data_IF_345338676376
#
_entry.id   IF_345338676376
#
_cell.length_a   1.000
_cell.length_b   1.000
_cell.length_c   1.000
_cell.angle_alpha   90.00
_cell.angle_beta   90.00
_cell.angle_gamma   90.00
#
_symmetry.space_group_name_H-M   'P 1'
#
loop_
_entity.id
_entity.type
_entity.pdbx_description
1 polymer ?
#
# COMPACT_ATOMS: atom_id res chain seq x y z
N UNK A 1 13.10 -18.76 -9.74
CA UNK A 1 12.67 -19.01 -10.03
C UNK A 1 12.38 -18.56 -9.99
N UNK A 2 13.05 -18.24 -10.07
CA UNK A 2 12.70 -17.56 -10.60
C UNK A 2 12.41 -17.66 -9.54
N UNK A 3 12.71 -17.63 -9.26
CA UNK A 3 13.23 -16.77 -8.78
C UNK A 3 13.83 -17.00 -8.25
N UNK A 4 14.35 -16.95 -7.88
CA UNK A 4 14.69 -16.75 -7.70
C UNK A 4 15.38 -17.23 -7.10
N UNK A 5 16.08 -17.05 -6.40
CA UNK A 5 15.94 -17.44 -6.26
C UNK A 5 15.05 -16.92 -5.80
N UNK A 6 16.17 -16.69 -4.90
CA UNK A 6 15.77 -16.98 -4.46
C UNK A 6 13.86 -16.93 -4.24
N UNK A 7 13.36 -17.01 -4.06
CA UNK A 7 12.86 -17.76 -4.58
C UNK A 7 12.00 -16.59 -5.03
N UNK A 8 12.34 -16.17 -5.46
CA UNK A 8 11.19 -15.00 -6.02
C UNK A 8 10.63 -15.26 -7.11
N UNK A 9 9.62 -15.35 -7.86
CA UNK A 9 9.24 -16.05 -8.41
C UNK A 9 8.30 -14.22 -8.91
N UNK A 10 9.40 -14.36 -9.72
CA UNK A 10 9.06 -12.64 -10.35
C UNK A 10 8.25 -13.19 -11.73
N UNK A 11 7.27 -13.06 -11.51
CA UNK A 11 6.61 -13.24 -12.73
C UNK A 11 6.59 -12.32 -13.47
N UNK A 12 7.09 -12.32 -14.23
CA UNK A 12 7.07 -11.20 -14.89
C UNK A 12 5.94 -11.30 -15.56
N UNK A 13 5.40 -10.83 -15.86
CA UNK A 13 4.75 -11.36 -17.31
C UNK A 13 4.20 -10.22 -17.20
N UNK A 14 3.78 -10.19 -18.23
CA UNK A 14 3.75 -8.80 -18.90
C UNK A 14 3.22 -9.50 -19.96
N UNK A 15 1.98 -8.47 -19.54
CA UNK A 15 1.40 -8.87 -20.18
C UNK A 15 1.31 -7.70 -21.56
N UNK A 16 2.09 -7.80 -22.24
CA UNK A 16 2.20 -6.77 -23.66
C UNK A 16 1.30 -6.72 -23.82
N UNK A 17 0.46 -6.75 -23.89
CA UNK A 17 -0.60 -5.60 -24.01
C UNK A 17 -1.02 -4.75 -23.54
N UNK A 18 -0.56 -4.36 -22.39
CA UNK A 18 -0.58 -3.49 -21.61
C UNK A 18 0.15 -2.31 -22.54
N UNK A 19 -1.17 -1.21 -22.53
CA UNK A 19 -0.83 -0.32 -23.44
C UNK A 19 -1.04 0.72 -22.96
N UNK A 20 -1.14 0.87 -21.00
CA UNK A 20 -0.63 2.09 -20.18
C UNK A 20 0.33 2.51 -20.50
N UNK A 21 0.41 3.34 -19.62
CA UNK A 21 2.06 4.64 -19.47
C UNK A 21 2.24 4.19 -18.38
N UNK A 22 1.97 2.60 -18.09
CA UNK A 22 2.88 1.94 -16.98
C UNK A 22 3.78 0.71 -17.39
N UNK A 23 5.31 1.04 -17.15
CA UNK A 23 6.03 0.22 -17.69
C UNK A 23 6.20 -1.18 -16.45
N UNK A 24 6.22 -2.54 -16.56
CA UNK A 24 6.31 -3.64 -15.63
C UNK A 24 7.58 -3.42 -15.59
N UNK A 25 8.62 -4.06 -14.13
CA UNK A 25 9.50 -4.05 -14.83
C UNK A 25 10.01 -5.74 -13.42
N UNK A 26 11.29 -5.43 -13.58
CA UNK A 26 11.42 -6.86 -12.95
C UNK A 26 12.03 -6.18 -12.01
N UNK A 27 12.12 -6.86 -10.37
CA UNK A 27 12.80 -6.28 -9.60
C UNK A 27 13.95 -6.23 -9.45
N UNK A 28 15.05 -7.03 -9.90
CA UNK A 28 16.39 -6.33 -10.77
C UNK A 28 16.27 -5.06 -10.92
N UNK A 29 15.43 -4.79 -11.86
CA UNK A 29 15.81 -3.51 -12.18
C UNK A 29 15.25 -2.30 -11.19
N UNK A 30 15.02 -2.67 -9.57
CA UNK A 30 14.78 -1.35 -8.54
C UNK A 30 15.92 -0.83 -8.92
N UNK A 31 16.54 0.24 -8.10
CA UNK A 31 17.43 1.22 -7.75
C UNK A 31 18.10 0.09 -6.36
N UNK A 32 19.28 0.30 -6.06
CA UNK A 32 19.67 -0.51 -5.02
C UNK A 32 18.89 0.16 -4.22
N UNK A 33 19.22 1.50 -4.17
CA UNK A 33 18.50 2.10 -2.41
C UNK A 33 17.09 1.27 -2.38
N UNK A 34 16.10 1.43 -2.87
CA UNK A 34 15.37 0.58 -3.17
C UNK A 34 14.86 -0.58 -2.30
N UNK A 35 16.05 -1.76 -3.18
CA UNK A 35 16.30 -2.53 -2.75
C UNK A 35 16.54 -3.28 -1.60
N UNK A 36 17.20 -1.82 -1.12
CA UNK A 36 18.06 -1.67 0.74
C UNK A 36 16.77 -1.41 1.50
N UNK A 37 16.08 -0.28 1.23
CA UNK A 37 15.02 0.20 2.15
C UNK A 37 13.50 -1.04 2.13
N UNK A 38 13.27 -2.31 0.68
CA UNK A 38 12.76 -3.19 1.11
C UNK A 38 12.85 -4.14 2.24
N UNK A 39 14.80 -4.41 2.18
CA UNK A 39 14.96 -5.68 2.66
C UNK A 39 15.36 -5.04 4.27
N UNK A 40 15.01 -4.08 4.33
CA UNK A 40 15.61 -3.50 5.81
C UNK A 40 14.63 -3.09 6.31
N UNK A 41 13.17 -2.82 6.27
CA UNK A 41 12.07 -2.60 6.55
C UNK A 41 10.58 -3.78 6.60
N UNK A 42 11.03 -4.74 5.97
CA UNK A 42 9.89 -5.80 5.70
C UNK A 42 10.52 -7.17 6.32
N UNK A 43 10.09 -8.26 6.58
CA UNK A 43 10.67 -9.74 7.06
C UNK A 43 10.06 -10.06 5.92
N UNK A 44 11.24 -11.01 5.25
CA UNK A 44 10.76 -12.24 4.35
C UNK A 44 9.47 -11.83 3.24
N UNK A 45 9.65 -9.85 2.47
CA UNK A 45 9.11 -9.75 1.60
C UNK A 45 9.33 -10.41 0.68
N UNK A 46 7.65 -10.78 -0.09
CA UNK A 46 7.81 -11.05 -1.37
C UNK A 46 7.45 -10.01 -2.21
N UNK A 47 8.17 -9.77 -3.59
CA UNK A 47 8.07 -8.48 -4.08
C UNK A 47 7.01 -9.55 -5.77
N UNK A 48 5.86 -8.99 -5.94
CA UNK A 48 5.04 -9.60 -6.88
C UNK A 48 4.83 -8.99 -7.81
N UNK A 49 5.14 -7.48 -7.60
CA UNK A 49 5.02 -6.59 -8.95
C UNK A 49 5.55 -6.00 -8.57
N UNK A 50 6.38 -4.68 -9.95
CA UNK A 50 6.86 -3.21 -9.68
C UNK A 50 6.32 -3.27 -11.32
N UNK A 51 6.10 -1.38 -10.75
CA UNK A 51 5.35 -0.92 -12.07
C UNK A 51 6.18 0.52 -12.06
N UNK A 52 6.68 1.14 -13.15
CA UNK A 52 6.85 2.60 -13.29
C UNK A 52 5.83 3.71 -14.03
N UNK A 53 5.16 4.57 -13.27
CA UNK A 53 4.82 5.23 -14.07
C UNK A 53 4.91 6.75 -13.90
N UNK A 54 5.88 7.23 -14.62
CA UNK A 54 6.76 8.64 -14.87
C UNK A 54 7.76 8.30 -14.35
N UNK A 55 8.17 8.99 -13.08
CA UNK A 55 9.30 9.03 -12.14
C UNK A 55 8.83 8.47 -11.24
N UNK A 56 7.69 7.42 -10.90
CA UNK A 56 7.47 6.72 -9.17
C UNK A 56 7.52 5.02 -9.94
N UNK A 57 8.32 4.63 -8.79
CA UNK A 57 8.39 3.14 -8.66
C UNK A 57 7.36 2.75 -7.61
N UNK A 58 6.36 1.54 -8.35
CA UNK A 58 5.43 0.92 -7.33
C UNK A 58 5.53 -0.40 -7.35
N UNK A 59 5.95 -0.71 -6.35
CA UNK A 59 6.49 -1.94 -5.83
C UNK A 59 5.24 -2.75 -4.94
N UNK A 60 4.58 -3.83 -5.23
CA UNK A 60 4.04 -4.53 -4.46
C UNK A 60 4.50 -5.69 -4.02
N UNK A 61 4.02 -5.57 -2.56
CA UNK A 61 4.85 -6.73 -1.38
C UNK A 61 3.93 -7.14 -0.90
N UNK A 62 4.22 -8.92 -0.62
CA UNK A 62 3.63 -9.35 0.25
C UNK A 62 4.30 -9.61 1.45
N UNK A 63 3.86 -9.18 2.64
CA UNK A 63 4.81 -9.77 4.01
C UNK A 63 3.90 -10.97 4.58
N UNK A 64 3.69 -11.99 4.62
CA UNK A 64 3.10 -12.85 5.66
C UNK A 64 2.00 -12.62 4.62
N UNK A 65 0.61 -12.33 4.79
CA UNK A 65 -0.41 -12.07 4.93
C UNK A 65 -0.67 -10.40 4.89
N UNK A 66 -0.12 -9.71 4.63
CA UNK A 66 -0.18 -8.00 4.79
C UNK A 66 0.66 -8.25 3.23
N UNK A 67 -0.58 -7.44 2.41
CA UNK A 67 -0.34 -6.90 1.25
C UNK A 67 -0.01 -5.24 1.39
N UNK A 68 1.22 -4.46 1.07
CA UNK A 68 1.68 -3.67 1.38
C UNK A 68 2.03 -3.13 -0.56
N UNK A 69 1.45 -2.08 -0.74
CA UNK A 69 1.85 -1.33 -1.63
C UNK A 69 3.32 0.23 -1.66
N UNK A 70 4.62 -0.06 -2.03
CA UNK A 70 5.56 0.63 -1.39
C UNK A 70 6.02 1.57 -2.60
N UNK A 71 6.49 2.76 -2.43
CA UNK A 71 6.72 4.06 -4.06
C UNK A 71 8.12 4.72 -3.27
N UNK A 72 8.15 4.44 -4.32
CA UNK A 72 10.14 4.94 -4.48
C UNK A 72 10.00 6.17 -5.87
N UNK A 73 10.57 7.07 -5.42
CA UNK A 73 11.09 8.04 -6.82
C UNK A 73 12.33 7.23 -7.86
N UNK A 74 12.28 7.88 -8.90
CA UNK A 74 13.55 6.91 -9.81
C UNK A 74 15.00 6.49 -8.99
N UNK A 75 14.96 7.75 -8.06
CA UNK A 75 16.37 6.96 -7.60
C UNK A 75 16.53 5.98 -6.48
N UNK A 76 14.99 6.00 -5.92
CA UNK A 76 14.82 4.43 -4.95
C UNK A 76 14.91 5.17 -3.66
N UNK A 77 14.09 6.29 -3.82
CA UNK A 77 14.07 6.90 -2.58
C UNK A 77 13.17 6.74 -2.05
N UNK A 78 12.43 6.70 -0.64
CA UNK A 78 10.99 6.31 -0.09
C UNK A 78 9.91 7.58 -0.16
N UNK A 79 8.79 7.25 -0.69
CA UNK A 79 7.88 8.06 -1.17
C UNK A 79 6.66 7.33 0.10
N UNK A 80 6.58 6.44 0.03
CA UNK A 80 4.83 6.21 0.46
C UNK A 80 5.28 4.62 0.78
N UNK A 81 4.38 4.06 1.76
CA UNK A 81 3.75 2.79 2.15
C UNK A 81 2.57 2.63 2.40
N UNK A 82 1.72 1.89 2.02
CA UNK A 82 0.27 1.37 1.58
C UNK A 82 -0.12 0.40 2.64
N UNK A 83 -0.25 0.40 3.37
CA UNK A 83 -0.81 -1.41 3.64
C UNK A 83 -2.27 -1.45 4.40
N UNK A 84 -2.46 -2.26 3.41
CA UNK A 84 -3.96 -3.10 3.57
C UNK A 84 -4.31 -3.82 4.96
N UNK A 85 -5.43 -3.13 5.91
CA UNK A 85 -5.58 -3.68 7.14
C UNK A 85 -7.25 -3.95 6.97
N UNK A 86 -7.19 -5.09 8.11
CA UNK A 86 -8.61 -5.49 8.74
C UNK A 86 -9.08 -4.84 9.96
N UNK A 87 -10.00 -4.85 10.30
CA UNK A 87 -10.33 -3.68 11.30
C UNK A 87 -9.71 -4.09 12.71
N UNK A 88 -9.35 -5.52 13.18
CA UNK A 88 -8.56 -5.69 14.40
C UNK A 88 -7.30 -5.19 14.30
N UNK A 89 -6.68 -4.73 13.12
CA UNK A 89 -5.66 -4.50 13.03
C UNK A 89 -5.53 -3.06 13.42
N UNK A 90 -6.67 -2.06 13.44
CA UNK A 90 -6.64 -0.75 13.74
C UNK A 90 -6.51 -0.18 15.06
N UNK A 91 -5.63 0.54 15.29
CA UNK A 91 -5.20 0.75 16.41
C UNK A 91 -6.78 1.64 17.24
N UNK A 92 -6.95 1.41 18.51
CA UNK A 92 -8.36 2.13 18.85
C UNK A 92 -9.02 3.13 19.00
N UNK A 93 -7.29 4.02 19.33
CA UNK A 93 -7.96 5.37 18.73
C UNK A 93 -8.64 6.34 17.75
N UNK A 94 -7.83 5.09 16.90
CA UNK A 94 -8.48 5.42 15.24
C UNK A 94 -10.12 5.11 15.20
N UNK A 95 -10.50 3.55 15.76
CA UNK A 95 -11.46 3.20 16.04
C UNK A 95 -12.63 4.07 16.29
N UNK A 96 -11.96 4.78 17.58
CA UNK A 96 -12.40 5.42 18.39
C UNK A 96 -13.42 7.24 17.35
N UNK A 97 -12.33 7.21 16.89
CA UNK A 97 -12.54 8.79 16.42
C UNK A 97 -13.63 8.00 15.26
N UNK A 98 -13.76 6.99 14.22
CA UNK A 98 -14.93 6.95 13.59
C UNK A 98 -15.67 6.63 14.58
N UNK A 99 -15.66 5.99 15.19
CA UNK A 99 -16.92 5.33 16.07
C UNK A 99 -17.56 6.83 16.38
N UNK A 100 -16.96 7.39 16.63
CA UNK A 100 -17.13 9.15 17.38
C UNK A 100 -17.98 10.13 16.02
N UNK A 101 -17.31 9.96 14.69
CA UNK A 101 -17.80 10.70 14.04
C UNK A 101 -19.26 10.63 13.24
N UNK A 102 -20.10 11.49 12.68
CA UNK A 102 -20.48 11.27 11.75
C UNK A 102 -21.35 10.26 10.65
N UNK A 103 -19.90 9.21 10.37
CA UNK A 103 -19.58 8.00 9.44
C UNK A 103 -19.93 6.63 10.97
N UNK A 104 -20.35 7.15 12.08
CA UNK A 104 -20.48 5.84 12.60
C UNK A 104 -21.69 4.83 12.73
N UNK A 105 -21.06 3.67 12.28
CA UNK A 105 -22.39 2.49 11.42
C UNK A 105 -22.52 2.68 10.20
N UNK A 106 -21.68 3.16 9.03
CA UNK A 106 -21.70 3.01 7.54
C UNK A 106 -20.72 1.80 7.68
N UNK A 107 -20.74 1.28 6.63
CA UNK A 107 -20.15 0.16 6.30
C UNK A 107 -18.54 0.37 5.57
N UNK A 108 -17.75 -0.72 6.49
CA UNK A 108 -16.58 -0.08 5.96
C UNK A 108 -15.88 -1.32 4.98
N UNK A 109 -15.37 -0.49 3.62
CA UNK A 109 -15.01 -0.99 2.91
C UNK A 109 -13.83 -1.97 2.67
N UNK A 110 -13.13 -0.41 3.12
CA UNK A 110 -11.39 -0.59 2.52
C UNK A 110 -11.06 0.16 3.68
N UNK A 111 -9.19 -0.47 4.44
CA UNK A 111 -8.94 -0.09 5.58
C UNK A 111 -7.49 0.48 4.60
N UNK A 112 -6.86 1.34 4.89
CA UNK A 112 -5.37 1.11 4.34
C UNK A 112 -4.64 2.40 5.04
N UNK A 113 -3.39 1.59 5.46
CA UNK A 113 -2.61 2.37 6.48
C UNK A 113 -1.48 3.38 5.57
N UNK A 114 -1.92 4.32 5.59
CA UNK A 114 -0.73 5.23 4.37
C UNK A 114 0.57 5.64 5.51
N UNK A 115 1.79 5.83 4.91
CA UNK A 115 3.61 6.24 5.62
C UNK A 115 3.75 6.84 4.72
N UNK A 116 4.48 8.32 5.15
CA UNK A 116 5.55 9.00 3.77
C UNK A 116 6.21 9.31 4.87
N UNK A 117 7.59 10.16 4.60
CA UNK A 117 8.62 10.95 5.41
C UNK A 117 7.73 11.92 6.11
N UNK A 118 6.94 12.40 5.92
CA UNK A 118 6.49 13.19 6.69
C UNK A 118 5.20 13.23 7.56
N UNK A 119 4.67 12.20 7.07
CA UNK A 119 2.95 11.96 7.71
C UNK A 119 2.43 10.75 7.99
N UNK A 120 1.53 10.22 8.39
CA UNK A 120 1.28 9.13 8.92
C UNK A 120 -0.88 9.00 9.14
N UNK A 121 -1.25 8.14 8.40
CA UNK A 121 -2.62 8.47 8.44
C UNK A 121 -3.59 7.02 7.94
N UNK A 122 -4.70 6.89 8.49
CA UNK A 122 -5.45 5.94 8.25
C UNK A 122 -6.76 5.99 7.40
N UNK A 123 -6.96 5.30 6.42
CA UNK A 123 -7.61 5.52 5.02
C UNK A 123 -8.77 4.55 5.14
N UNK A 124 -9.96 5.21 5.50
CA UNK A 124 -11.39 4.38 5.33
C UNK A 124 -12.38 4.73 4.27
N UNK A 125 -12.49 3.59 3.56
CA UNK A 125 -13.36 3.87 2.40
C UNK A 125 -14.89 3.36 3.09
N UNK A 126 -16.08 4.29 3.32
CA UNK A 126 -17.13 3.92 3.71
C UNK A 126 -18.32 3.79 2.81
N UNK A 127 -18.91 3.32 2.85
CA UNK A 127 -20.38 3.09 2.39
C UNK A 127 -21.91 3.57 3.47
N UNK A 128 -22.69 3.80 2.84
CA UNK A 128 -23.70 4.74 3.69
C UNK A 128 -24.80 3.23 3.76
N UNK A 129 -24.89 3.02 5.02
CA UNK A 129 -26.14 1.56 5.11
C UNK A 129 -27.15 1.25 3.84
N UNK A 130 -27.85 2.50 3.67
CA UNK A 130 -28.96 2.54 2.99
C UNK A 130 -28.73 3.13 1.44
N UNK A 131 -27.74 3.77 0.99
CA UNK A 131 -27.54 4.27 -0.62
C UNK A 131 -26.26 3.52 -0.91
N UNK A 132 -25.67 4.24 -1.76
CA UNK A 132 -24.74 3.74 -2.73
C UNK A 132 -23.68 5.30 -2.37
N UNK A 133 -23.87 5.50 -1.22
CA UNK A 133 -22.74 7.02 -1.77
C UNK A 133 -21.78 6.17 -0.60
N UNK A 134 -20.41 6.84 -1.12
CA UNK A 134 -19.52 6.13 -0.58
C UNK A 134 -18.79 7.73 -0.27
N UNK A 135 -17.82 7.50 0.83
CA UNK A 135 -16.75 8.50 1.82
C UNK A 135 -15.35 7.59 1.92
N UNK A 136 -14.40 8.86 1.74
CA UNK A 136 -13.37 8.45 2.04
C UNK A 136 -13.31 9.58 2.99
N UNK A 137 -12.37 8.38 4.12
CA UNK A 137 -11.84 9.33 5.66
C UNK A 137 -10.84 8.71 6.01
N UNK A 138 -10.22 9.97 6.15
CA UNK A 138 -8.68 9.59 6.16
C UNK A 138 -8.44 10.51 8.41
N UNK A 139 -7.85 9.38 8.98
CA UNK A 139 -8.16 9.68 10.12
C UNK A 139 -6.63 9.23 10.99
N UNK A 140 -5.56 10.43 11.33
CA UNK A 140 -4.37 10.10 11.91
C UNK A 140 -4.00 9.43 13.01
N UNK A 141 -2.86 8.79 13.32
CA UNK A 141 -2.76 7.91 14.48
C UNK A 141 -3.60 8.39 15.74
N UNK A 142 -3.66 10.00 16.10
CA UNK A 142 -3.83 10.43 17.37
C UNK A 142 -5.56 10.52 17.39
N UNK A 143 -6.13 10.55 16.13
CA UNK A 143 -7.73 10.71 16.05
C UNK A 143 -7.94 11.44 15.43
N UNK A 144 -7.45 12.11 14.89
CA UNK A 144 -7.41 13.70 14.67
C UNK A 144 -7.91 13.00 12.63
N UNK A 145 -9.56 13.74 12.69
CA UNK A 145 -9.90 13.68 11.39
C UNK A 145 -9.78 14.75 10.53
N UNK A 146 -8.87 14.28 9.08
CA UNK A 146 -8.58 15.84 8.33
C UNK A 146 -9.04 15.20 6.92
#
# INVERSE_FOLDING_TARGET
LFYAEDGVLIRAVVDADDNDDRDDLLPSELPAAALEFIAGHFTDPRIIEVERERDVLEVEIIEGRKHREVCFDGNGNWLSTRTELQRQEVPAEVLAALDNSQYAGWRVDDIDHFETPADEWYRFELEEPQSDREVELRIRPDGGIF
#
